data_IF_436907301202
#
_entry.id   IF_436907301202
#
_cell.length_a   1.000
_cell.length_b   1.000
_cell.length_c   1.000
_cell.angle_alpha   90.00
_cell.angle_beta   90.00
_cell.angle_gamma   90.00
#
_symmetry.space_group_name_H-M   'P 1'
#
loop_
_entity.id
_entity.type
_entity.pdbx_description
1 polymer ?
#
# COMPACT_ATOMS: atom_id res chain seq x y z
N UNK A 1 22.06 -9.41 5.00
CA UNK A 1 22.21 -7.70 4.03
C UNK A 1 23.43 -7.32 4.12
N UNK A 2 24.28 -7.24 2.80
CA UNK A 2 25.81 -6.94 2.55
C UNK A 2 25.82 -5.39 2.79
N UNK A 3 27.07 -5.04 3.61
CA UNK A 3 27.17 -3.62 3.35
C UNK A 3 27.91 -3.03 1.98
N UNK A 4 28.02 -1.63 1.43
CA UNK A 4 28.30 -1.35 0.52
C UNK A 4 29.48 -0.09 0.77
N UNK A 5 30.44 -0.35 0.29
CA UNK A 5 30.91 0.84 -0.03
C UNK A 5 31.12 2.47 -1.22
N UNK A 6 30.50 3.61 -0.95
CA UNK A 6 30.50 4.51 -1.72
C UNK A 6 31.66 5.47 -1.70
N UNK A 7 32.82 5.17 -2.15
CA UNK A 7 34.23 6.10 -2.54
C UNK A 7 34.07 7.44 -3.68
N UNK A 8 33.50 8.31 -2.04
CA UNK A 8 33.74 9.57 -3.07
C UNK A 8 34.88 10.34 -3.03
N UNK A 9 35.11 10.57 -5.20
CA UNK A 9 36.41 10.76 -4.84
C UNK A 9 37.02 12.66 -4.37
N UNK A 10 38.32 12.53 -4.19
CA UNK A 10 38.39 13.79 -3.88
C UNK A 10 38.76 14.90 -4.64
N UNK A 11 38.19 15.82 -4.32
CA UNK A 11 37.94 17.07 -5.01
C UNK A 11 39.15 17.85 -5.96
N UNK A 12 39.46 18.04 -7.13
CA UNK A 12 40.98 18.34 -7.94
C UNK A 12 40.75 20.10 -7.81
N UNK A 13 40.08 20.60 -7.02
CA UNK A 13 40.06 22.21 -7.18
C UNK A 13 40.62 22.16 -5.28
N UNK A 14 39.87 21.53 -4.51
CA UNK A 14 40.78 21.57 -3.11
C UNK A 14 41.99 20.76 -3.14
N UNK A 15 43.40 21.44 -2.98
CA UNK A 15 44.57 21.02 -2.28
C UNK A 15 44.45 19.96 -1.04
N UNK A 16 43.34 20.31 -0.27
CA UNK A 16 43.75 19.82 1.07
C UNK A 16 42.23 18.38 1.42
N UNK A 17 41.40 18.29 -0.33
CA UNK A 17 40.80 17.45 -0.31
C UNK A 17 40.99 15.95 -0.17
N UNK A 18 40.77 14.71 0.05
CA UNK A 18 40.94 13.57 0.11
C UNK A 18 40.31 12.75 -0.49
N UNK A 19 40.23 11.06 -0.96
CA UNK A 19 39.18 10.77 -0.92
C UNK A 19 38.50 9.95 0.52
N UNK A 20 37.35 9.80 0.45
CA UNK A 20 36.32 9.54 1.26
C UNK A 20 35.84 8.29 1.41
N UNK A 21 35.37 7.24 1.76
CA UNK A 21 35.27 5.88 1.93
C UNK A 21 33.94 5.72 2.69
N UNK A 22 32.68 5.60 2.59
CA UNK A 22 31.71 5.48 3.28
C UNK A 22 31.03 4.17 3.01
N UNK A 23 30.95 3.96 4.18
CA UNK A 23 30.33 2.30 4.87
C UNK A 23 28.56 2.69 4.98
N UNK A 24 27.99 2.17 4.00
CA UNK A 24 26.43 2.19 3.98
C UNK A 24 25.79 0.52 4.29
N UNK A 25 25.26 0.41 5.37
CA UNK A 25 24.64 -0.62 5.71
C UNK A 25 23.76 -1.34 5.01
N UNK A 26 23.60 -2.43 4.63
CA UNK A 26 22.72 -2.92 3.88
C UNK A 26 21.03 -3.21 4.71
N UNK A 27 20.06 -2.77 3.76
CA UNK A 27 18.52 -2.72 4.34
C UNK A 27 18.63 -1.11 5.10
N UNK A 28 19.40 -0.30 5.08
CA UNK A 28 19.10 0.95 5.69
C UNK A 28 18.76 1.88 4.13
N UNK A 29 18.02 3.19 4.37
CA UNK A 29 17.81 3.71 3.35
C UNK A 29 18.87 5.22 3.76
N UNK A 30 19.84 5.21 3.03
CA UNK A 30 20.90 7.13 3.08
C UNK A 30 20.26 7.71 2.10
N UNK A 31 20.30 8.80 2.32
CA UNK A 31 20.28 10.25 1.28
C UNK A 31 20.05 9.60 0.06
N UNK A 32 21.09 9.33 -0.23
CA UNK A 32 21.72 8.61 -1.84
C UNK A 32 20.38 7.82 -2.61
N UNK A 33 19.97 6.62 -1.44
CA UNK A 33 19.14 5.58 -1.57
C UNK A 33 18.00 6.01 -2.07
N UNK A 34 17.30 6.93 -1.26
CA UNK A 34 16.29 7.07 -0.80
C UNK A 34 15.63 8.44 -2.37
N UNK A 35 17.01 9.33 -2.59
CA UNK A 35 16.46 9.82 -3.63
C UNK A 35 16.42 9.02 -4.80
N UNK A 36 17.51 8.15 -5.13
CA UNK A 36 17.82 7.50 -6.23
C UNK A 36 15.72 6.40 -6.38
N UNK A 37 15.52 6.11 -4.91
CA UNK A 37 14.48 5.16 -5.30
C UNK A 37 13.15 5.97 -5.92
N UNK A 38 13.09 7.64 -5.20
CA UNK A 38 12.13 8.70 -5.66
C UNK A 38 11.91 8.59 -6.89
N UNK A 39 13.42 8.76 -7.45
CA UNK A 39 13.92 9.48 -9.13
C UNK A 39 13.22 7.81 -9.73
N UNK A 40 13.88 6.50 -9.22
CA UNK A 40 13.11 5.52 -10.47
C UNK A 40 11.97 5.74 -10.02
N UNK A 41 10.99 5.81 -9.07
CA UNK A 41 9.37 5.56 -9.15
C UNK A 41 9.12 6.61 -10.43
N UNK A 42 9.36 8.02 -10.24
CA UNK A 42 9.24 8.73 -11.09
C UNK A 42 9.18 8.60 -12.66
N UNK A 43 10.91 7.85 -12.72
CA UNK A 43 11.28 7.36 -14.47
C UNK A 43 10.20 6.78 -14.89
N UNK A 44 9.55 5.41 -14.33
CA UNK A 44 8.88 4.84 -14.40
C UNK A 44 7.44 4.68 -14.82
N UNK A 45 6.85 5.96 -13.77
CA UNK A 45 5.65 6.69 -13.65
C UNK A 45 5.47 7.18 -15.16
N UNK A 46 6.68 7.91 -15.70
CA UNK A 46 6.80 8.51 -16.91
C UNK A 46 6.42 7.19 -18.48
N UNK A 47 7.53 6.10 -18.12
CA UNK A 47 7.58 4.73 -18.38
C UNK A 47 5.71 4.22 -19.22
N UNK A 48 5.10 4.84 -18.07
CA UNK A 48 3.82 3.90 -18.11
C UNK A 48 3.97 2.88 -17.37
N UNK A 49 4.99 2.09 -16.96
CA UNK A 49 5.46 0.90 -16.34
C UNK A 49 4.75 0.41 -14.88
N UNK A 50 4.31 -0.86 -14.44
CA UNK A 50 3.96 -1.30 -13.51
C UNK A 50 5.26 -1.49 -12.54
N UNK A 51 4.87 -1.20 -11.47
CA UNK A 51 6.36 -1.02 -10.33
C UNK A 51 6.12 -2.40 -9.31
N UNK A 52 7.53 -3.44 -9.22
CA UNK A 52 7.77 -4.31 -8.17
C UNK A 52 8.64 -3.93 -7.27
N UNK A 53 8.04 -3.70 -6.09
CA UNK A 53 8.87 -2.82 -4.75
C UNK A 53 9.33 -4.31 -3.98
N UNK A 54 10.49 -4.47 -3.85
CA UNK A 54 11.19 -5.87 -2.83
C UNK A 54 11.28 -5.60 -1.52
N UNK A 55 10.67 -5.12 -0.78
CA UNK A 55 10.77 -4.75 0.46
C UNK A 55 11.65 -4.97 1.80
N UNK A 56 12.90 -4.69 1.67
CA UNK A 56 13.80 -5.40 2.52
C UNK A 56 14.56 -4.12 3.64
N UNK A 57 14.13 -2.92 3.94
CA UNK A 57 14.12 -1.96 4.82
C UNK A 57 13.86 -1.59 6.58
N UNK A 58 15.23 -1.75 7.47
CA UNK A 58 14.95 -1.89 8.42
C UNK A 58 14.78 -0.12 9.14
N UNK A 59 14.70 1.07 7.91
CA UNK A 59 14.68 2.05 8.20
C UNK A 59 15.36 2.73 7.48
N UNK A 60 14.97 4.51 8.13
CA UNK A 60 16.06 5.29 7.00
C UNK A 60 17.30 5.58 8.39
N UNK A 61 18.64 6.18 7.98
CA UNK A 61 19.58 6.43 8.33
C UNK A 61 19.53 7.65 8.92
N UNK A 62 19.82 7.14 11.11
CA UNK A 62 19.27 8.10 11.70
C UNK A 62 20.62 9.01 12.09
N UNK A 63 21.88 8.97 11.44
CA UNK A 63 23.73 9.46 11.75
C UNK A 63 23.20 11.14 11.65
N UNK A 64 24.11 11.38 12.37
CA UNK A 64 23.89 13.01 12.72
C UNK A 64 24.17 13.42 10.84
N UNK A 65 24.99 12.85 10.58
CA UNK A 65 25.47 13.55 8.95
C UNK A 65 24.48 12.89 7.63
N UNK A 66 23.61 12.24 7.80
CA UNK A 66 22.60 11.69 6.91
C UNK A 66 21.73 12.44 7.27
N UNK A 67 21.29 12.81 8.66
CA UNK A 67 20.17 13.66 8.58
C UNK A 67 20.79 15.35 7.95
N UNK A 68 22.07 15.63 8.59
CA UNK A 68 22.20 16.69 7.38
C UNK A 68 22.34 16.95 6.43
N UNK A 69 22.81 15.83 5.70
CA UNK A 69 22.65 15.43 4.29
C UNK A 69 20.99 15.27 3.37
N UNK A 70 20.25 16.17 4.46
CA UNK A 70 18.63 16.11 4.23
C UNK A 70 17.57 14.73 3.64
N UNK A 71 18.12 13.49 4.37
CA UNK A 71 17.64 12.06 3.87
C UNK A 71 15.92 12.45 4.75
N UNK A 72 15.62 13.15 5.26
CA UNK A 72 14.33 12.80 5.54
C UNK A 72 13.40 13.80 3.84
N UNK A 73 14.57 15.55 3.37
CA UNK A 73 13.34 15.82 2.31
C UNK A 73 13.62 14.84 1.14
N UNK A 74 14.50 13.57 1.10
CA UNK A 74 14.61 12.61 -0.03
C UNK A 74 13.08 10.98 0.51
N UNK A 75 13.26 11.31 2.05
CA UNK A 75 12.55 10.10 2.08
C UNK A 75 10.57 10.63 1.59
N UNK A 76 10.36 12.22 1.73
CA UNK A 76 9.24 12.78 1.66
C UNK A 76 9.14 12.58 -0.11
N UNK A 77 10.44 12.69 -0.76
CA UNK A 77 9.99 12.85 -2.28
C UNK A 77 9.60 11.10 -3.14
N UNK A 78 10.19 10.08 -1.83
CA UNK A 78 9.46 8.73 -2.34
C UNK A 78 7.47 8.87 -2.19
N UNK A 79 6.57 9.36 -1.03
CA UNK A 79 5.62 9.52 -0.64
C UNK A 79 5.20 10.42 -1.84
N UNK A 80 5.97 11.46 -2.61
CA UNK A 80 5.42 12.73 -3.74
C UNK A 80 5.38 11.85 -4.63
N UNK A 81 6.13 11.13 -4.97
CA UNK A 81 6.55 9.56 -5.92
C UNK A 81 5.22 8.67 -6.29
N UNK A 82 4.98 8.39 -5.38
CA UNK A 82 3.74 7.10 -5.12
C UNK A 82 2.50 7.90 -5.06
N UNK A 83 2.41 9.00 -4.63
CA UNK A 83 0.57 9.79 -4.46
C UNK A 83 0.64 10.16 -6.26
N UNK A 84 1.85 10.76 -7.03
CA UNK A 84 1.38 10.86 -8.37
C UNK A 84 1.52 9.61 -9.34
N UNK A 85 2.01 8.44 -8.74
CA UNK A 85 1.91 7.37 -9.32
C UNK A 85 0.46 6.26 -10.55
N UNK A 86 0.23 6.00 -11.42
CA UNK A 86 -0.93 6.00 -12.26
C UNK A 86 -0.99 4.39 -12.37
N UNK A 87 0.07 3.78 -12.63
CA UNK A 87 0.44 2.42 -12.77
C UNK A 87 0.22 1.49 -11.41
N UNK A 88 -0.26 -0.14 -11.69
CA UNK A 88 -0.11 -0.77 -10.55
C UNK A 88 0.99 -0.89 -10.16
N UNK A 89 1.39 -0.82 -8.42
CA UNK A 89 2.52 -1.09 -7.81
C UNK A 89 2.11 -2.11 -6.69
N UNK A 90 3.14 -3.01 -6.86
CA UNK A 90 3.64 -4.24 -5.97
C UNK A 90 4.57 -4.13 -4.76
N UNK A 91 4.15 -3.49 -3.74
CA UNK A 91 5.42 -3.83 -2.28
C UNK A 91 5.48 -5.59 -1.98
N UNK A 92 6.27 -5.73 -1.90
CA UNK A 92 6.38 -7.41 -1.69
C UNK A 92 7.60 -7.28 -0.16
N UNK A 93 7.44 -8.04 0.80
CA UNK A 93 8.30 -8.06 2.09
C UNK A 93 8.50 -9.66 1.69
N UNK A 94 9.89 -9.85 1.23
CA UNK A 94 10.52 -11.36 0.78
C UNK A 94 10.73 -12.35 1.85
N UNK A 95 11.25 -13.46 1.49
CA UNK A 95 11.66 -14.20 2.83
C UNK A 95 12.98 -13.57 3.62
N UNK A 96 13.09 -14.08 4.83
CA UNK A 96 13.64 -13.05 5.71
C UNK A 96 13.68 -11.73 5.36
N UNK A 97 13.25 -11.04 4.70
CA UNK A 97 12.56 -9.14 4.50
C UNK A 97 11.97 -9.03 5.57
N UNK A 98 12.46 -7.67 6.06
CA UNK A 98 12.17 -7.14 6.97
C UNK A 98 11.84 -5.52 6.79
N UNK A 99 10.74 -4.98 7.32
CA UNK A 99 10.50 -3.48 7.02
C UNK A 99 9.93 -3.10 8.04
N UNK A 100 10.46 -1.76 8.92
CA UNK A 100 10.31 -1.54 10.02
C UNK A 100 10.34 -0.05 9.74
N UNK A 101 9.69 0.68 11.01
CA UNK A 101 9.24 2.15 11.29
C UNK A 101 9.10 2.90 10.09
N UNK A 102 9.64 3.67 9.81
CA UNK A 102 9.72 4.74 8.85
C UNK A 102 9.83 4.28 7.66
N UNK A 103 10.93 3.06 7.33
CA UNK A 103 10.53 2.46 5.97
C UNK A 103 8.93 2.28 5.66
N UNK A 104 8.51 1.49 6.54
CA UNK A 104 7.20 1.05 6.40
C UNK A 104 6.33 2.37 5.94
N UNK A 105 6.53 3.35 6.62
CA UNK A 105 5.40 5.10 6.11
C UNK A 105 5.36 5.47 4.91
N UNK A 106 6.75 4.91 4.07
CA UNK A 106 7.15 5.35 2.85
C UNK A 106 6.83 4.86 1.73
N UNK A 107 6.19 3.32 2.30
CA UNK A 107 5.78 2.34 0.98
C UNK A 107 4.07 1.99 1.19
N UNK A 108 3.58 2.45 2.25
CA UNK A 108 2.16 1.53 2.63
C UNK A 108 1.55 1.83 1.97
N UNK A 109 0.18 1.33 1.52
CA UNK A 109 -0.39 0.67 0.41
C UNK A 109 -1.69 2.23 0.65
N UNK A 110 -1.98 2.54 1.98
CA UNK A 110 -2.27 4.06 1.99
C UNK A 110 -2.47 5.10 1.54
N UNK A 111 -1.10 5.13 0.99
CA UNK A 111 0.00 6.28 0.24
C UNK A 111 -1.08 6.44 -1.50
N UNK A 112 -1.73 5.62 -1.89
CA UNK A 112 -2.30 5.63 -3.08
C UNK A 112 -3.05 4.20 -3.29
N UNK A 113 -3.98 4.12 -2.14
CA UNK A 113 -4.78 2.92 -2.32
C UNK A 113 -5.86 2.89 -3.61
N UNK A 114 -5.55 3.51 -5.00
CA UNK A 114 -6.24 3.42 -6.14
C UNK A 114 -5.31 2.58 -6.91
N UNK A 115 -3.75 2.47 -6.44
CA UNK A 115 -2.91 1.77 -7.33
C UNK A 115 -1.89 0.49 -6.91
N UNK A 116 -1.47 0.63 -5.34
CA UNK A 116 -0.33 0.30 -4.36
C UNK A 116 -1.24 -0.59 -3.69
N UNK A 117 -0.74 -1.86 -3.84
CA UNK A 117 -0.84 -3.05 -2.86
C UNK A 117 0.33 -3.46 -2.47
N UNK A 118 0.01 -4.09 -1.07
CA UNK A 118 1.09 -4.52 -0.23
C UNK A 118 1.04 -6.15 0.30
N UNK A 119 2.40 -7.00 0.28
CA UNK A 119 1.98 -8.40 0.35
C UNK A 119 3.23 -8.82 0.99
N UNK A 120 3.16 -9.74 1.96
CA UNK A 120 4.64 -10.55 2.88
C UNK A 120 4.43 -11.90 2.52
N UNK A 121 6.11 -12.50 2.73
CA UNK A 121 6.50 -13.72 2.61
C UNK A 121 5.74 -14.29 3.77
N UNK A 122 5.01 -15.49 3.24
CA UNK A 122 4.66 -16.64 4.66
C UNK A 122 5.60 -16.52 5.71
N UNK A 123 5.01 -16.96 7.13
CA UNK A 123 6.48 -17.03 8.26
C UNK A 123 7.52 -16.57 8.01
N UNK A 124 8.43 -15.98 7.31
CA UNK A 124 9.55 -15.20 7.04
C UNK A 124 10.15 -13.94 7.28
N UNK A 125 8.93 -13.32 6.74
CA UNK A 125 8.91 -11.97 6.69
C UNK A 125 8.67 -11.50 8.20
N UNK A 126 9.16 -10.20 8.35
CA UNK A 126 8.78 -9.35 9.40
C UNK A 126 8.58 -8.18 9.02
N UNK A 127 7.75 -7.41 10.29
CA UNK A 127 7.59 -5.67 10.28
C UNK A 127 6.88 -5.40 10.97
N UNK A 128 7.35 -3.99 11.71
CA UNK A 128 6.73 -3.63 12.62
C UNK A 128 7.03 -2.49 13.02
N UNK A 129 7.07 -1.49 14.13
CA UNK A 129 7.10 0.22 14.35
C UNK A 129 9.23 -0.05 14.86
N UNK A 130 9.50 -1.03 15.44
CA UNK A 130 10.84 -1.28 15.73
C UNK A 130 11.02 -2.61 15.59
N UNK A 131 12.37 -2.58 15.48
CA UNK A 131 12.98 -4.18 15.88
C UNK A 131 12.48 -4.79 17.22
N UNK A 132 12.98 -6.15 17.03
CA UNK A 132 12.18 -6.98 18.01
C UNK A 132 13.24 -6.74 19.49
N UNK A 133 14.19 -6.47 19.46
CA UNK A 133 15.79 -6.00 20.15
C UNK A 133 15.09 -4.79 21.28
N UNK A 134 15.03 -3.37 19.85
CA UNK A 134 14.30 -1.91 20.33
C UNK A 134 13.02 -2.40 21.15
N UNK A 135 11.85 -2.99 20.65
CA UNK A 135 10.70 -2.87 21.42
C UNK A 135 10.82 -3.63 23.17
N UNK A 136 11.64 -4.91 23.07
CA UNK A 136 11.65 -5.35 24.02
C UNK A 136 12.24 -4.87 25.35
N UNK A 137 13.42 -3.57 24.58
CA UNK A 137 14.46 -3.54 25.69
C UNK A 137 13.21 -1.85 26.36
N UNK A 138 12.83 -1.50 25.03
CA UNK A 138 11.66 -0.33 25.72
C UNK A 138 9.93 -0.64 26.62
N UNK A 139 9.75 -1.83 26.22
CA UNK A 139 8.43 -1.77 26.47
C UNK A 139 8.49 -3.56 27.63
N UNK A 140 8.85 -4.15 27.29
CA UNK A 140 9.45 -5.19 28.10
C UNK A 140 10.90 -5.33 29.45
N UNK A 141 10.84 -4.07 29.85
CA UNK A 141 12.19 -3.64 31.04
C UNK A 141 12.74 -5.16 32.28
N UNK A 142 13.83 -4.69 32.34
CA UNK A 142 14.24 -5.90 33.36
C UNK A 142 13.17 -5.67 35.07
N UNK A 143 12.70 -5.05 35.21
CA UNK A 143 11.48 -5.39 36.07
C UNK A 143 10.34 -6.27 35.61
N UNK A 144 9.60 -6.17 34.35
CA UNK A 144 8.87 -6.97 33.95
C UNK A 144 9.44 -8.25 33.40
N UNK A 145 10.94 -8.53 33.16
CA UNK A 145 11.42 -9.49 33.55
C UNK A 145 11.36 -10.90 34.33
N UNK A 146 11.77 -10.04 35.53
CA UNK A 146 11.90 -10.39 36.86
C UNK A 146 10.30 -10.50 37.39
N UNK A 147 9.47 -10.01 37.11
CA UNK A 147 8.29 -10.45 37.51
C UNK A 147 7.73 -11.49 36.71
N UNK A 148 8.09 -12.04 35.43
CA UNK A 148 7.68 -13.26 34.83
C UNK A 148 8.88 -14.95 34.90
N UNK A 149 9.94 -14.05 35.45
CA UNK A 149 10.48 -14.64 36.01
C UNK A 149 10.00 -15.53 37.20
N UNK A 150 9.65 -14.88 38.91
CA UNK A 150 8.86 -15.36 39.45
C UNK A 150 7.43 -15.84 39.42
N UNK A 151 6.58 -15.61 37.91
CA UNK A 151 6.07 -16.30 37.86
C UNK A 151 6.08 -18.06 37.05
N UNK A 152 7.08 -18.04 36.44
CA UNK A 152 7.47 -19.04 35.42
C UNK A 152 8.24 -19.95 36.01
N UNK A 153 9.52 -19.49 36.45
CA UNK A 153 10.54 -20.48 37.00
C UNK A 153 10.00 -21.29 38.88
N UNK A 154 10.13 -22.35 38.76
CA UNK A 154 9.79 -23.02 40.29
C UNK A 154 10.72 -22.91 41.09
N UNK A 155 11.72 -22.38 40.96
CA UNK A 155 13.06 -22.12 41.75
C UNK A 155 12.55 -21.21 42.48
N UNK A 156 12.20 -20.16 41.45
CA UNK A 156 12.13 -18.73 42.06
C UNK A 156 10.58 -18.49 42.84
N UNK A 157 9.92 -19.65 42.25
CA UNK A 157 9.01 -19.76 43.48
C UNK A 157 8.80 -20.52 44.48
N UNK A 158 9.26 -21.58 44.52
CA UNK A 158 9.83 -22.45 46.07
C UNK A 158 10.27 -21.24 46.94
N UNK A 159 11.45 -20.37 46.34
CA UNK A 159 11.98 -19.42 47.50
C UNK A 159 11.38 -18.11 47.59
N UNK A 160 10.41 -17.86 46.97
CA UNK A 160 9.37 -16.81 46.76
C UNK A 160 8.29 -17.50 48.40
N UNK A 161 7.79 -18.58 48.46
CA UNK A 161 7.18 -19.11 49.45
C UNK A 161 7.66 -19.31 50.50
N UNK A 162 9.35 -20.34 50.60
CA UNK A 162 10.02 -19.53 52.19
C UNK A 162 10.50 -18.75 52.36
N UNK A 163 10.35 -17.64 51.70
CA UNK A 163 10.89 -16.70 52.13
C UNK A 163 9.65 -15.82 52.79
N UNK A 164 8.23 -15.99 52.33
CA UNK A 164 6.97 -15.63 52.59
C UNK A 164 6.72 -16.27 54.24
N UNK A 165 7.31 -17.32 54.14
CA UNK A 165 6.58 -18.36 55.62
C UNK A 165 8.04 -18.16 56.58
N UNK A 166 9.19 -18.19 56.81
CA UNK A 166 10.01 -17.50 57.31
C UNK A 166 10.11 -16.16 58.36
N UNK A 167 10.28 -16.15 59.50
CA UNK A 167 10.19 -15.33 60.37
C UNK A 167 11.34 -14.77 60.74
N UNK A 168 12.77 -15.46 61.11
CA UNK A 168 13.93 -15.53 61.36
C UNK A 168 14.84 -14.12 60.54
N UNK A 169 14.95 -13.35 61.01
CA UNK A 169 15.59 -12.24 60.07
C UNK A 169 16.49 -12.77 59.31
N UNK A 170 17.73 -13.23 59.79
CA UNK A 170 18.94 -13.71 58.83
C UNK A 170 18.80 -14.78 58.15
N UNK A 171 17.43 -16.00 57.75
CA UNK A 171 17.16 -16.64 56.85
C UNK A 171 16.73 -16.10 56.07
N UNK A 172 15.84 -14.78 56.01
CA UNK A 172 15.04 -14.16 54.98
C UNK A 172 16.18 -13.02 54.27
N UNK A 173 17.16 -12.74 54.90
CA UNK A 173 18.32 -12.42 53.97
C UNK A 173 18.94 -13.06 53.42
N UNK A 174 19.17 -14.71 53.87
CA UNK A 174 19.99 -15.35 52.85
C UNK A 174 19.06 -15.74 51.88
N UNK A 175 17.66 -16.05 52.01
CA UNK A 175 16.53 -16.49 50.57
C UNK A 175 16.60 -15.15 49.77
N UNK A 176 16.71 -13.81 50.70
CA UNK A 176 16.98 -12.81 49.71
C UNK A 176 17.89 -12.87 48.41
N UNK A 177 19.17 -13.44 49.11
CA UNK A 177 20.54 -13.12 48.66
C UNK A 177 20.45 -14.64 47.38
N UNK A 178 19.96 -15.43 47.58
CA UNK A 178 19.38 -16.84 46.62
C UNK A 178 18.68 -16.10 45.76
N UNK A 179 17.77 -15.32 45.71
CA UNK A 179 16.46 -14.91 44.98
C UNK A 179 16.93 -13.99 43.73
N UNK A 180 17.87 -13.12 44.61
CA UNK A 180 18.84 -12.26 43.57
C UNK A 180 19.94 -12.83 42.74
N UNK A 181 20.57 -13.92 42.96
CA UNK A 181 21.75 -14.79 42.59
C UNK A 181 20.98 -15.74 41.34
N UNK A 182 19.57 -16.08 41.66
CA UNK A 182 18.68 -16.93 40.88
C UNK A 182 18.26 -16.07 39.84
N UNK A 183 17.79 -14.72 40.03
CA UNK A 183 17.41 -13.73 38.83
C UNK A 183 18.52 -13.38 37.91
N UNK A 184 19.63 -12.84 38.69
CA UNK A 184 20.90 -12.83 37.66
C UNK A 184 21.35 -14.13 37.08
N UNK A 185 21.09 -15.11 37.04
CA UNK A 185 21.27 -16.27 36.52
C UNK A 185 20.50 -16.85 34.79
N UNK A 186 19.31 -15.97 35.36
CA UNK A 186 18.13 -16.72 34.55
C UNK A 186 17.84 -15.42 33.01
N UNK A 187 18.39 -13.61 34.00
CA UNK A 187 18.61 -12.85 33.41
C UNK A 187 18.87 -12.59 31.82
N UNK A 188 20.19 -13.19 31.31
CA UNK A 188 20.39 -13.81 29.78
C UNK A 188 18.97 -13.96 28.71
N UNK A 189 18.59 -15.05 29.61
CA UNK A 189 17.91 -16.14 28.83
C UNK A 189 16.94 -15.66 28.64
N UNK A 190 15.89 -14.55 30.00
CA UNK A 190 14.73 -13.95 29.38
C UNK A 190 14.54 -13.23 28.79
N UNK A 191 16.17 -12.23 28.97
CA UNK A 191 16.69 -10.85 27.29
C UNK A 191 15.94 -11.95 26.37
N UNK A 192 16.35 -12.78 26.33
CA UNK A 192 16.11 -13.62 24.87
C UNK A 192 14.73 -14.65 24.38
N UNK A 193 13.80 -14.41 25.69
CA UNK A 193 12.66 -14.96 25.46
C UNK A 193 12.05 -13.21 25.06
N UNK A 194 12.25 -12.44 25.74
CA UNK A 194 11.45 -11.25 25.38
C UNK A 194 11.72 -10.30 24.26
N UNK A 195 12.91 -10.54 23.73
CA UNK A 195 13.04 -10.49 21.90
C UNK A 195 11.88 -11.31 21.28
N UNK A 196 12.36 -12.85 21.00
CA UNK A 196 11.33 -13.33 20.97
C UNK A 196 9.71 -13.33 21.04
N UNK A 197 8.83 -12.88 21.86
CA UNK A 197 7.99 -12.35 22.25
C UNK A 197 7.61 -11.50 21.72
N UNK A 198 8.25 -10.27 21.73
CA UNK A 198 8.42 -8.77 20.66
C UNK A 198 8.62 -9.49 18.95
N UNK A 199 9.10 -10.31 18.75
CA UNK A 199 9.27 -10.66 17.48
C UNK A 199 7.58 -11.60 17.33
N UNK A 200 6.86 -12.62 17.49
CA UNK A 200 5.96 -13.02 17.31
C UNK A 200 4.93 -11.78 17.06
N UNK A 201 4.87 -10.63 17.46
CA UNK A 201 4.63 -9.34 17.25
C UNK A 201 4.49 -8.83 15.89
N UNK A 202 5.63 -9.20 15.02
CA UNK A 202 5.92 -8.83 13.75
C UNK A 202 5.53 -10.03 12.78
N UNK A 203 4.66 -10.56 13.03
CA UNK A 203 4.54 -12.04 12.03
C UNK A 203 3.61 -10.88 10.92
N UNK A 204 3.94 -11.86 9.73
CA UNK A 204 2.68 -11.67 8.31
C UNK A 204 1.09 -12.12 8.62
N UNK A 205 0.97 -12.96 9.40
CA UNK A 205 -0.40 -12.90 10.11
C UNK A 205 -0.94 -12.16 10.88
N UNK A 206 0.12 -11.56 11.63
CA UNK A 206 -0.29 -10.21 12.25
C UNK A 206 -0.31 -8.79 11.27
N UNK A 207 -0.07 -8.88 10.24
CA UNK A 207 -0.44 -7.82 9.69
C UNK A 207 -1.01 -7.76 8.66
N UNK A 208 -1.67 -9.36 8.22
CA UNK A 208 -2.74 -9.42 7.56
C UNK A 208 -4.34 -9.63 8.50
N UNK A 209 -4.12 -9.58 9.93
CA UNK A 209 -5.26 -9.70 10.38
C UNK A 209 -5.46 -8.38 10.99
N UNK A 210 -4.47 -6.88 10.67
CA UNK A 210 -4.58 -6.15 10.99
C UNK A 210 -5.43 -5.31 9.40
N UNK A 211 -4.93 -6.03 8.40
CA UNK A 211 -5.09 -5.52 7.10
C UNK A 211 -4.66 -4.48 6.62
N UNK A 212 -2.79 -4.56 7.33
CA UNK A 212 -2.48 -3.83 6.25
C UNK A 212 -1.24 -4.60 5.16
N UNK A 213 -1.40 -5.73 4.59
CA UNK A 213 -1.55 -6.28 3.42
C UNK A 213 -2.50 -6.99 2.95
N UNK A 214 -2.44 -7.18 1.53
CA UNK A 214 -3.53 -8.03 1.02
C UNK A 214 -3.22 -9.32 1.36
N UNK A 215 -2.19 -9.82 1.21
CA UNK A 215 -1.81 -11.88 1.18
C UNK A 215 -0.72 -11.90 1.71
N UNK A 216 -0.97 -13.18 2.61
CA UNK A 216 0.29 -13.68 2.73
C UNK A 216 0.67 -14.13 1.64
N UNK A 217 1.80 -14.43 1.03
CA UNK A 217 2.21 -15.25 -0.21
C UNK A 217 3.19 -15.92 -0.42
N UNK A 218 3.15 -17.46 -0.22
CA UNK A 218 4.21 -18.55 -0.32
C UNK A 218 5.42 -18.22 -1.42
N UNK A 219 6.64 -17.97 -1.04
CA UNK A 219 7.76 -17.73 -1.49
C UNK A 219 7.98 -18.67 -3.17
N UNK A 220 7.53 -19.77 -2.94
CA UNK A 220 8.20 -20.70 -3.63
C UNK A 220 7.18 -20.20 -5.23
N UNK A 221 5.83 -20.38 -4.71
CA UNK A 221 5.01 -19.85 -5.85
C UNK A 221 4.55 -18.15 -6.07
N UNK A 222 5.62 -17.49 -5.51
CA UNK A 222 5.44 -16.17 -5.74
C UNK A 222 5.44 -15.43 -6.97
N UNK A 223 6.02 -15.93 -7.60
CA UNK A 223 6.44 -15.44 -9.44
C UNK A 223 4.90 -15.81 -10.04
N UNK A 224 3.86 -17.15 -9.69
CA UNK A 224 3.08 -17.61 -10.67
C UNK A 224 1.97 -16.69 -9.82
N UNK A 225 1.62 -16.16 -8.53
CA UNK A 225 0.84 -15.58 -7.99
C UNK A 225 1.14 -13.73 -8.30
N UNK A 226 2.12 -13.64 -8.76
CA UNK A 226 2.44 -12.11 -9.36
C UNK A 226 1.91 -11.82 -10.53
N UNK A 227 2.65 -12.97 -11.31
CA UNK A 227 1.94 -13.02 -12.82
C UNK A 227 0.07 -12.88 -13.02
N UNK A 228 -0.03 -13.84 -12.31
CA UNK A 228 -1.58 -13.52 -12.49
C UNK A 228 -2.10 -12.42 -12.43
N UNK A 229 -1.70 -11.77 -11.11
CA UNK A 229 -2.03 -10.43 -10.12
C UNK A 229 -1.84 -9.46 -10.98
N UNK A 230 -0.83 -9.46 -11.60
CA UNK A 230 -0.19 -8.18 -12.67
C UNK A 230 -1.11 -8.42 -13.83
N UNK A 231 -1.51 -8.98 -14.82
CA UNK A 231 -2.02 -9.75 -16.01
C UNK A 231 -3.51 -9.01 -15.04
N UNK A 232 -4.54 -9.53 -14.81
CA UNK A 232 -5.51 -9.16 -13.68
C UNK A 232 -5.22 -7.61 -13.63
N UNK A 233 -4.75 -6.50 -12.78
CA UNK A 233 -4.79 -5.29 -12.89
C UNK A 233 -4.21 -4.62 -14.00
N UNK A 234 -3.54 -5.13 -14.82
CA UNK A 234 -3.33 -4.58 -16.05
C UNK A 234 -4.88 -4.23 -16.77
N UNK A 235 -5.23 -5.49 -17.10
CA UNK A 235 -6.68 -5.69 -17.31
C UNK A 235 -7.69 -4.72 -16.69
N UNK A 236 -8.07 -4.53 -15.08
CA UNK A 236 -8.86 -3.83 -14.74
C UNK A 236 -8.12 -2.19 -14.92
N UNK A 237 -7.49 -1.79 -15.03
CA UNK A 237 -6.75 -0.52 -15.30
C UNK A 237 -6.82 -0.28 -16.59
N UNK A 238 -7.18 -0.95 -17.39
CA UNK A 238 -7.52 -0.49 -18.68
C UNK A 238 -9.11 -0.34 -18.79
N UNK A 239 -9.64 -1.02 -18.57
CA UNK A 239 -11.03 -0.97 -18.00
C UNK A 239 -10.96 0.29 -17.71
N UNK A 240 -10.62 0.61 -16.46
CA UNK A 240 -11.12 1.88 -15.55
C UNK A 240 -10.62 3.39 -16.76
N UNK A 241 -9.61 3.08 -16.71
CA UNK A 241 -8.87 4.48 -18.15
C UNK A 241 -10.36 4.83 -18.63
N UNK A 242 -10.72 3.44 -19.76
CA UNK A 242 -11.67 3.84 -20.10
C UNK A 242 -13.15 4.35 -19.60
N UNK A 243 -13.52 3.57 -18.60
CA UNK A 243 -14.60 4.29 -17.65
C UNK A 243 -14.67 5.71 -17.36
N UNK A 244 -13.28 5.76 -16.82
CA UNK A 244 -13.06 7.77 -16.60
C UNK A 244 -13.28 8.22 -17.80
N UNK A 245 -12.31 8.20 -19.15
CA UNK A 245 -12.64 8.50 -20.34
C UNK A 245 -14.26 9.11 -20.75
N UNK A 246 -14.88 7.82 -20.36
CA UNK A 246 -15.87 8.13 -20.93
C UNK A 246 -17.22 9.06 -19.89
N UNK A 247 -16.61 8.92 -18.77
CA UNK A 247 -17.43 10.12 -17.80
C UNK A 247 -16.77 11.65 -18.25
N UNK A 248 -15.51 12.00 -18.74
CA UNK A 248 -15.37 13.00 -19.19
C UNK A 248 -15.75 13.61 -20.13
N UNK A 249 -16.42 12.63 -21.33
CA UNK A 249 -17.59 13.37 -21.94
C UNK A 249 -18.41 14.36 -21.45
N UNK A 250 -18.98 14.47 -20.69
CA UNK A 250 -19.80 15.61 -20.21
C UNK A 250 -18.59 16.81 -19.25
N UNK A 251 -18.55 17.78 -19.81
CA UNK A 251 -17.81 18.97 -19.42
C UNK A 251 -18.43 20.07 -18.42
N UNK A 252 -19.21 19.30 -17.50
CA UNK A 252 -20.09 19.66 -16.43
C UNK A 252 -20.16 18.54 -14.60
N UNK A 253 -19.68 17.69 -15.50
CA UNK A 253 -20.01 16.40 -14.09
C UNK A 253 -18.74 15.87 -12.96
N UNK A 254 -18.94 15.61 -12.09
CA UNK A 254 -18.06 14.86 -11.18
C UNK A 254 -16.90 14.18 -12.01
N UNK A 255 -15.60 14.34 -12.14
CA UNK A 255 -15.04 12.93 -13.24
C UNK A 255 -14.83 11.67 -12.21
N UNK A 256 -15.37 10.44 -12.39
CA UNK A 256 -15.43 9.46 -12.38
C UNK A 256 -14.18 8.94 -11.38
N UNK A 257 -13.89 8.52 -9.80
CA UNK A 257 -12.24 8.71 -9.23
C UNK A 257 -12.61 7.03 -9.51
N UNK A 258 -11.19 6.90 -9.45
CA UNK A 258 -10.25 5.48 -10.59
C UNK A 258 -11.09 4.24 -9.27
N UNK A 259 -11.39 4.89 -7.95
CA UNK A 259 -11.78 3.69 -6.57
C UNK A 259 -13.08 3.47 -7.34
N UNK A 260 -13.96 4.24 -7.30
CA UNK A 260 -15.62 4.29 -8.08
C UNK A 260 -15.40 3.66 -8.68
N UNK A 261 -14.19 3.37 -10.05
CA UNK A 261 -14.44 3.08 -11.12
C UNK A 261 -14.25 1.60 -11.15
N UNK A 262 -13.27 1.26 -9.93
CA UNK A 262 -13.02 0.18 -9.88
C UNK A 262 -13.91 -1.09 -8.94
N UNK A 263 -14.85 -0.49 -7.85
CA UNK A 263 -16.14 -0.81 -7.54
C UNK A 263 -17.34 -1.07 -8.63
N UNK A 264 -17.03 0.18 -9.75
CA UNK A 264 -18.61 -0.65 -10.31
C UNK A 264 -18.07 -1.39 -11.50
N UNK A 265 -16.70 -1.90 -11.74
CA UNK A 265 -16.30 -3.20 -12.59
C UNK A 265 -16.18 -4.49 -11.47
N UNK A 266 -16.07 -4.26 -10.09
CA UNK A 266 -16.37 -5.22 -9.19
C UNK A 266 -17.95 -5.33 -9.24
N UNK A 267 -19.04 -4.76 -9.27
CA UNK A 267 -20.50 -4.68 -9.21
C UNK A 267 -20.86 -5.37 -10.24
N UNK A 268 -19.92 -5.37 -11.66
CA UNK A 268 -20.65 -5.79 -12.67
C UNK A 268 -20.66 -7.37 -12.78
N UNK A 269 -19.09 -7.77 -12.01
CA UNK A 269 -18.96 -8.76 -11.92
C UNK A 269 -19.41 -9.30 -10.93
N UNK A 270 -20.08 -9.18 -9.72
CA UNK A 270 -21.08 -10.07 -9.10
C UNK A 270 -22.29 -9.72 -9.73
N UNK A 271 -22.75 -8.81 -10.47
CA UNK A 271 -23.67 -8.91 -11.11
C UNK A 271 -24.26 -10.29 -12.15
N UNK A 272 -23.39 -10.62 -13.01
CA UNK A 272 -22.88 -11.86 -13.60
C UNK A 272 -22.85 -13.07 -12.98
N UNK A 273 -24.60 -13.90 -13.74
CA UNK A 273 -24.88 -15.21 -13.61
C UNK A 273 -23.86 -15.97 -13.32
N UNK A 274 -23.50 -16.66 -11.83
CA UNK A 274 -22.82 -17.72 -11.66
C UNK A 274 -20.95 -17.23 -11.17
N UNK A 275 -21.25 -15.98 -10.93
CA UNK A 275 -19.72 -15.27 -10.18
C UNK A 275 -20.67 -15.43 -8.98
N UNK A 276 -19.28 -14.82 -8.09
CA UNK A 276 -19.26 -14.72 -6.85
C UNK A 276 -18.20 -14.08 -6.07
N UNK A 277 -18.67 -13.23 -4.65
CA UNK A 277 -17.67 -12.03 -4.18
C UNK A 277 -16.52 -12.80 -4.40
N UNK A 278 -16.88 -14.13 -3.44
CA UNK A 278 -14.94 -14.81 -3.71
C UNK A 278 -14.22 -15.41 -5.02
N UNK A 279 -15.28 -15.45 -5.89
CA UNK A 279 -14.12 -15.53 -6.95
C UNK A 279 -13.94 -14.04 -7.91
N UNK A 280 -14.11 -12.94 -6.78
CA UNK A 280 -13.14 -12.04 -7.32
C UNK A 280 -12.13 -11.89 -6.84
N UNK A 281 -11.45 -12.49 -5.57
CA UNK A 281 -10.23 -12.94 -5.00
C UNK A 281 -9.78 -13.56 -6.04
N UNK A 282 -10.09 -14.63 -7.17
CA UNK A 282 -8.97 -15.21 -7.76
C UNK A 282 -8.72 -14.73 -9.30
N UNK A 283 -7.64 -14.32 -9.12
CA UNK A 283 -6.84 -13.49 -10.52
C UNK A 283 -7.13 -14.05 -12.21
N UNK A 284 -7.11 -15.56 -11.92
CA UNK A 284 -7.57 -16.16 -12.79
C UNK A 284 -9.13 -16.00 -13.40
N UNK A 285 -9.77 -16.48 -12.48
CA UNK A 285 -11.57 -16.18 -12.91
C UNK A 285 -11.63 -15.09 -13.60
N UNK A 286 -11.29 -13.53 -12.44
CA UNK A 286 -11.73 -12.64 -13.17
C UNK A 286 -10.89 -12.34 -14.37
N UNK A 287 -9.91 -12.32 -14.54
CA UNK A 287 -9.18 -12.52 -16.04
C UNK A 287 -9.91 -13.21 -16.95
N UNK A 288 -10.36 -14.43 -16.81
CA UNK A 288 -11.31 -15.26 -18.12
C UNK A 288 -12.49 -14.56 -17.97
N UNK A 289 -13.15 -14.02 -16.86
CA UNK A 289 -14.61 -13.05 -17.11
C UNK A 289 -14.32 -12.05 -18.20
N UNK A 290 -13.60 -11.31 -18.07
CA UNK A 290 -13.24 -9.83 -18.76
C UNK A 290 -12.99 -10.54 -20.17
N UNK A 291 -12.12 -11.47 -20.33
CA UNK A 291 -12.19 -12.14 -21.74
C UNK A 291 -13.22 -12.55 -22.45
N UNK A 292 -14.05 -12.91 -21.93
CA UNK A 292 -15.39 -14.08 -22.07
C UNK A 292 -16.34 -12.18 -22.07
N UNK A 293 -16.38 -11.95 -21.90
CA UNK A 293 -17.49 -10.77 -21.94
C UNK A 293 -17.18 -9.24 -21.99
N UNK A 294 -16.13 -9.29 -23.00
CA UNK A 294 -15.56 -7.92 -23.46
C UNK A 294 -16.51 -7.45 -24.04
N UNK A 295 -17.37 -7.63 -24.86
CA UNK A 295 -18.59 -6.93 -26.09
C UNK A 295 -19.52 -6.82 -24.69
N UNK A 296 -19.93 -7.40 -23.81
CA UNK A 296 -21.07 -7.24 -23.06
C UNK A 296 -20.27 -5.63 -22.07
N UNK A 297 -18.95 -5.69 -21.27
CA UNK A 297 -18.36 -4.06 -20.87
C UNK A 297 -18.13 -3.40 -21.80
N UNK A 298 -17.73 -3.49 -23.23
CA UNK A 298 -17.97 -2.28 -23.60
C UNK A 298 -19.09 -1.66 -24.32
N UNK A 299 -20.39 -2.19 -24.22
CA UNK A 299 -21.41 -2.34 -23.67
C UNK A 299 -22.18 -1.39 -22.96
N UNK A 300 -21.98 -1.79 -21.56
CA UNK A 300 -22.12 -1.34 -20.33
C UNK A 300 -21.07 -0.15 -20.19
N UNK A 301 -19.88 0.31 -20.65
CA UNK A 301 -19.32 1.43 -20.80
C UNK A 301 -20.34 2.65 -21.99
N UNK A 302 -20.31 2.08 -22.98
CA UNK A 302 -21.32 2.91 -23.48
C UNK A 302 -22.71 3.13 -23.07
N UNK A 303 -23.21 2.55 -22.36
CA UNK A 303 -24.82 2.63 -21.82
C UNK A 303 -24.16 3.66 -20.64
N UNK A 304 -22.92 4.09 -19.88
CA UNK A 304 -22.65 4.40 -19.24
C UNK A 304 -22.13 5.73 -19.54
N UNK A 305 -21.69 6.08 -20.78
CA UNK A 305 -21.73 7.45 -21.16
C UNK A 305 -22.63 8.27 -21.57
N UNK A 306 -23.46 7.44 -22.27
CA UNK A 306 -24.74 7.67 -22.54
C UNK A 306 -25.74 8.13 -21.52
N UNK A 307 -25.37 7.68 -20.53
CA UNK A 307 -26.00 7.82 -18.88
C UNK A 307 -25.44 9.72 -18.45
N UNK A 308 -24.24 9.63 -18.76
CA UNK A 308 -23.48 10.71 -18.24
C UNK A 308 -24.03 11.63 -19.03
N UNK A 309 -23.84 11.82 -20.39
CA UNK A 309 -24.47 12.95 -21.04
C UNK A 309 -25.79 13.21 -21.15
N UNK A 310 -26.61 12.22 -20.86
CA UNK A 310 -28.09 12.12 -20.55
C UNK A 310 -27.95 13.68 -19.08
N UNK A 311 -27.02 12.99 -18.28
CA UNK A 311 -27.67 13.86 -16.89
C UNK A 311 -26.80 15.49 -16.77
N UNK A 312 -25.98 15.36 -17.66
CA UNK A 312 -24.99 16.61 -18.51
C UNK A 312 -26.36 17.65 -18.72
N UNK A 313 -27.23 17.05 -19.67
CA UNK A 313 -27.94 17.91 -20.26
C UNK A 313 -29.17 18.18 -19.07
N UNK A 314 -29.96 17.16 -18.50
CA UNK A 314 -30.41 17.33 -17.26
C UNK A 314 -29.76 18.53 -16.48
N UNK A 315 -28.70 18.71 -16.08
CA UNK A 315 -28.35 19.59 -15.22
C UNK A 315 -28.38 21.10 -15.85
N UNK A 316 -28.00 20.87 -17.09
CA UNK A 316 -27.97 22.42 -18.17
C UNK A 316 -29.24 22.66 -18.07
N UNK A 317 -30.34 22.06 -18.31
CA UNK A 317 -31.54 22.31 -18.41
C UNK A 317 -32.73 22.77 -16.72
N UNK A 318 -31.92 22.59 -16.08
CA UNK A 318 -32.48 22.45 -14.63
C UNK A 318 -31.87 23.55 -13.85
N UNK A 319 -31.20 24.01 -14.28
CA UNK A 319 -29.77 25.24 -13.56
C UNK A 319 -31.04 26.39 -13.64
N UNK A 320 -31.51 26.41 -12.14
CA UNK A 320 -32.52 27.90 -11.89
C UNK A 320 -32.18 29.09 -12.60
N UNK A 321 -33.31 30.15 -13.09
CA UNK A 321 -33.15 31.28 -13.48
C UNK A 321 -32.96 31.22 -15.17
N UNK A 322 -32.10 32.38 -15.75
CA UNK A 322 -31.81 32.79 -16.72
C UNK A 322 -31.04 31.90 -17.62
N UNK A 323 -30.28 30.80 -16.98
CA UNK A 323 -28.99 30.01 -17.42
C UNK A 323 -30.04 28.89 -17.75
N UNK A 324 -31.38 28.50 -17.32
CA UNK A 324 -31.43 27.13 -18.10
C UNK A 324 -32.16 27.82 -19.38
N UNK A 325 -32.94 29.08 -19.15
CA UNK A 325 -33.42 29.47 -20.54
C UNK A 325 -32.28 29.66 -21.73
N UNK A 326 -31.34 29.85 -21.39
CA UNK A 326 -30.00 30.33 -22.04
C UNK A 326 -29.50 28.90 -22.58
N UNK A 327 -29.38 27.61 -21.68
CA UNK A 327 -29.32 26.05 -21.83
C UNK A 327 -30.12 25.84 -22.79
N UNK A 328 -31.31 25.62 -22.27
CA UNK A 328 -32.55 24.88 -23.36
C UNK A 328 -32.47 25.57 -24.72
N UNK A 329 -32.05 26.81 -24.95
CA UNK A 329 -31.96 27.53 -26.08
C UNK A 329 -30.72 27.13 -27.39
N UNK A 330 -29.19 26.78 -26.55
CA UNK A 330 -27.96 26.62 -26.78
C UNK A 330 -27.91 25.23 -27.25
N UNK A 331 -29.07 23.87 -26.02
CA UNK A 331 -28.79 22.74 -26.24
C UNK A 331 -29.96 22.40 -28.07
N UNK A 332 -31.23 23.27 -28.34
CA UNK A 332 -31.69 23.77 -29.03
C UNK A 332 -30.99 23.21 -30.73
N UNK A 333 -30.54 24.34 -30.87
CA UNK A 333 -29.45 25.37 -31.60
C UNK A 333 -28.58 24.38 -31.54
N UNK A 334 -27.53 23.63 -30.69
CA UNK A 334 -26.82 23.11 -30.70
C UNK A 334 -27.34 21.43 -31.53
N UNK A 335 -28.37 20.97 -31.53
CA UNK A 335 -29.19 20.19 -32.27
C UNK A 335 -28.82 20.31 -33.73
N UNK A 336 -29.96 21.61 -33.85
CA UNK A 336 -29.79 22.37 -35.29
C UNK A 336 -28.64 22.07 -36.32
N UNK A 337 -27.43 22.72 -35.67
CA UNK A 337 -25.89 22.59 -36.24
C UNK A 337 -25.86 21.50 -36.44
N UNK A 338 -25.39 20.34 -34.90
CA UNK A 338 -24.93 19.06 -35.77
C UNK A 338 -25.99 18.47 -36.84
N UNK A 339 -26.92 18.48 -36.53
CA UNK A 339 -27.55 17.97 -37.67
C UNK A 339 -27.56 18.31 -39.19
N UNK A 340 -26.56 19.51 -39.52
CA UNK A 340 -26.55 19.82 -40.69
C UNK A 340 -24.89 19.29 -41.03
N UNK A 341 -24.16 18.96 -39.94
CA UNK A 341 -22.88 17.76 -40.49
C UNK A 341 -22.98 16.37 -40.57
N UNK A 342 -24.27 15.94 -40.13
CA UNK A 342 -24.74 14.16 -40.29
C UNK A 342 -25.27 13.80 -41.40
N UNK A 343 -25.29 13.07 -42.76
CA UNK A 343 -26.05 12.19 -43.61
C UNK A 343 -27.34 12.19 -43.38
N UNK A 344 -28.25 12.35 -44.99
CA UNK A 344 -29.01 12.13 -44.58
C UNK A 344 -30.19 10.99 -43.92
N UNK A 345 -29.54 10.06 -43.84
CA UNK A 345 -30.04 8.94 -43.42
C UNK A 345 -29.93 9.21 -41.69
N UNK A 346 -28.66 9.89 -41.40
CA UNK A 346 -28.86 10.01 -39.74
C UNK A 346 -29.79 10.64 -39.18
N UNK A 347 -29.59 12.03 -40.41
CA UNK A 347 -30.71 13.18 -39.86
C UNK A 347 -31.79 12.68 -39.40
N UNK A 348 -32.33 11.32 -40.44
CA UNK A 348 -33.99 11.05 -40.69
C UNK A 348 -34.05 10.15 -39.38
N UNK A 349 -32.85 9.69 -38.96
CA UNK A 349 -32.88 8.68 -37.61
C UNK A 349 -32.69 9.60 -36.63
N UNK A 350 -32.36 10.60 -36.23
CA UNK A 350 -32.27 11.63 -35.36
C UNK A 350 -34.16 12.22 -35.29
N UNK A 351 -34.53 12.81 -36.42
CA UNK A 351 -35.78 13.16 -36.05
C UNK A 351 -36.81 11.81 -35.57
N UNK A 352 -36.50 10.43 -35.75
CA UNK A 352 -37.48 9.61 -35.54
C UNK A 352 -37.36 9.28 -34.38
N UNK A 353 -36.13 9.53 -33.74
CA UNK A 353 -35.82 9.15 -32.24
C UNK A 353 -36.16 10.30 -31.24
N UNK A 354 -35.99 11.93 -31.77
CA UNK A 354 -36.61 12.58 -31.25
C UNK A 354 -38.09 12.99 -30.87
N UNK A 355 -38.78 12.60 -32.44
CA UNK A 355 -40.42 12.51 -32.02
C UNK A 355 -41.12 11.21 -31.09
N UNK A 356 -40.33 10.64 -31.09
CA UNK A 356 -40.63 8.83 -30.56
C UNK A 356 -40.36 9.63 -28.73
N UNK A 357 -39.14 10.13 -28.36
CA UNK A 357 -39.10 10.51 -27.44
C UNK A 357 -40.16 11.71 -26.28
N UNK A 358 -40.20 12.36 -27.43
CA UNK A 358 -40.83 13.37 -26.77
C UNK A 358 -42.54 13.58 -27.03
N UNK A 359 -43.00 12.49 -27.24
CA UNK A 359 -44.30 12.01 -27.91
C UNK A 359 -45.27 12.97 -29.00
N UNK A 360 -43.83 13.68 -29.81
CA UNK A 360 -44.47 14.48 -30.99
C UNK A 360 -45.05 13.73 -32.60
#
# INVERSE_FOLDING_TARGET
NRTVEAARPADPADLQASESVLQEAGGVWFPNSAYKTAQSINDFRVEDLPLMVIANWRGFSGGQRDMFEEVLKYGSMIVDAFTAYEQPVFVFIPPFGEIRGGAWVVLDASINSSVMEMYATKGTARGGVLEANGAASVKYRTRDLISTMHRLDPALQELDQKLKNETVEDVKQKLGQQISEREQELLPVYEQISVQFCELHDTPGRMKAVGVIEKEVEWETARSFFYWRLRRKLAEFDLRRQLVQAGEVGRGLKSLSPVDASKMIHDWFVETPGLSEELWSEDKAVLSWMAEHHTTLEQKITAYTKQVVASEVIQVMSAGGDTARIGIAGIVEGLSRGMESLSPEERNRVRQLVAQSLQL
#
